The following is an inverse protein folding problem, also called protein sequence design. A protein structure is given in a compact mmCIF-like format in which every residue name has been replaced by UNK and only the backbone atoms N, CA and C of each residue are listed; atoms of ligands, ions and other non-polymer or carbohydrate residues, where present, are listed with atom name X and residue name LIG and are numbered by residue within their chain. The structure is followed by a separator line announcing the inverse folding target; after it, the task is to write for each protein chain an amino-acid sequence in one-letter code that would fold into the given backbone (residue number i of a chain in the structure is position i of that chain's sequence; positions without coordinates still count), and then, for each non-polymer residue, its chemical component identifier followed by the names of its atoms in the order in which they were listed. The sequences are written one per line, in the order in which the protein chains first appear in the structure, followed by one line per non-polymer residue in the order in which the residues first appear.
data_IF_777212189056
#
_entry.id   IF_777212189056
#
_cell.length_a   1.000
_cell.length_b   1.000
_cell.length_c   1.000
_cell.angle_alpha   90.00
_cell.angle_beta   90.00
_cell.angle_gamma   90.00
#
_symmetry.space_group_name_H-M   'P 1'
#
loop_
_entity.id
_entity.type
_entity.pdbx_description
1 polymer ?
#
# COMPACT_ATOMS: atom_id res chain seq x y z
N UNK A 1 -5.82 18.33 -6.22
CA UNK A 1 -5.26 17.59 -6.64
C UNK A 1 -4.12 16.17 -5.45
N UNK A 2 -4.68 15.63 -5.12
CA UNK A 2 -3.69 14.48 -4.27
C UNK A 2 -3.09 13.63 -5.09
N UNK A 3 -2.13 13.85 -3.95
CA UNK A 3 -0.72 12.90 -4.42
C UNK A 3 -1.14 11.45 -5.08
N UNK A 4 -2.32 10.67 -4.69
CA UNK A 4 -2.74 9.63 -5.15
C UNK A 4 -3.50 9.76 -6.58
N UNK A 5 -3.43 10.80 -6.96
CA UNK A 5 -4.09 11.20 -8.35
C UNK A 5 -2.63 11.50 -9.66
N UNK A 6 -1.66 11.74 -8.98
CA UNK A 6 -0.56 11.56 -9.74
C UNK A 6 -0.07 10.23 -9.87
N UNK A 7 0.11 10.56 -11.12
CA UNK A 7 0.64 8.49 -11.32
C UNK A 7 2.21 8.23 -11.09
N UNK A 8 3.53 9.60 -11.57
CA UNK A 8 4.45 9.16 -11.12
C UNK A 8 4.61 8.70 -9.57
N UNK A 9 3.57 9.35 -8.62
CA UNK A 9 3.62 9.02 -7.48
C UNK A 9 3.20 7.58 -7.12
N UNK A 10 2.06 7.47 -7.44
CA UNK A 10 1.36 5.87 -7.77
C UNK A 10 2.63 4.63 -7.80
N UNK A 11 3.60 4.85 -8.85
CA UNK A 11 4.42 4.56 -9.19
C UNK A 11 5.52 4.76 -8.68
N UNK A 12 6.19 5.03 -8.05
CA UNK A 12 6.73 5.16 -6.74
C UNK A 12 6.37 4.08 -5.53
N UNK A 13 5.41 4.63 -5.16
CA UNK A 13 4.66 3.90 -4.49
C UNK A 13 4.85 1.86 -4.76
N UNK A 14 4.22 1.65 -5.84
CA UNK A 14 4.38 0.82 -6.26
C UNK A 14 6.00 0.19 -6.29
N UNK A 15 7.10 0.98 -6.46
CA UNK A 15 8.57 0.31 -6.78
C UNK A 15 8.72 0.47 -5.09
N UNK A 16 8.27 0.91 -4.24
CA UNK A 16 8.46 0.91 -2.59
C UNK A 16 8.24 -0.29 -2.07
N UNK A 17 6.75 -0.72 -2.72
CA UNK A 17 6.18 -1.95 -1.77
C UNK A 17 6.74 -3.18 -2.35
N UNK A 18 7.23 -3.25 -3.78
CA UNK A 18 7.86 -4.37 -4.34
C UNK A 18 9.27 -4.55 -3.25
N UNK A 19 9.58 -3.13 -3.53
CA UNK A 19 11.05 -3.43 -2.63
C UNK A 19 11.10 -3.67 -0.95
N UNK A 20 10.19 -3.47 -0.41
CA UNK A 20 9.72 -4.04 1.21
C UNK A 20 9.24 -5.00 1.22
N UNK A 21 8.64 -5.77 -0.10
CA UNK A 21 8.21 -7.17 0.05
C UNK A 21 9.14 -8.25 0.12
N UNK A 22 10.46 -8.29 -0.99
CA UNK A 22 11.30 -8.83 -1.02
C UNK A 22 11.16 -9.86 -1.95
N UNK A 23 10.09 -10.30 -2.73
CA UNK A 23 9.35 -10.97 -3.02
C UNK A 23 8.30 -11.10 -4.68
N UNK A 24 8.27 -11.85 -5.44
CA UNK A 24 7.09 -11.27 -6.14
C UNK A 24 5.66 -11.33 -6.09
N UNK A 25 5.38 -10.44 -6.17
CA UNK A 25 3.81 -10.12 -6.28
C UNK A 25 2.58 -10.36 -6.75
N UNK A 26 1.62 -10.80 -6.74
CA UNK A 26 0.97 -10.93 -8.26
C UNK A 26 -0.40 -9.53 -7.97
N UNK A 27 -0.53 -8.97 -8.87
CA UNK A 27 -1.49 -7.74 -8.95
C UNK A 27 -2.64 -7.57 -7.88
N UNK A 28 -3.26 -8.83 -7.12
CA UNK A 28 -4.23 -8.77 -5.97
C UNK A 28 -3.38 -8.22 -4.29
N UNK A 29 -2.88 -8.76 -4.42
CA UNK A 29 -1.63 -8.50 -3.30
C UNK A 29 -1.09 -7.60 -3.19
N UNK A 30 -0.53 -6.76 -4.59
CA UNK A 30 0.43 -5.85 -4.52
C UNK A 30 -0.63 -4.42 -4.60
N UNK A 31 -1.96 -4.40 -5.29
CA UNK A 31 -2.74 -3.12 -5.25
C UNK A 31 -3.22 -3.42 -3.39
N UNK A 32 -3.62 -4.38 -2.90
CA UNK A 32 -3.66 -4.33 -1.40
C UNK A 32 -2.72 -3.96 -0.61
N UNK A 33 -1.33 -4.29 -0.68
CA UNK A 33 -0.77 -3.98 -0.14
C UNK A 33 -0.20 -2.29 0.00
N UNK A 34 -0.30 -1.77 -0.92
CA UNK A 34 0.08 -0.07 -1.71
C UNK A 34 -1.30 0.56 -0.79
N UNK A 35 -2.26 -0.07 -1.20
CA UNK A 35 -3.29 1.08 -0.65
C UNK A 35 -3.20 0.87 1.00
N UNK A 36 -3.16 0.13 1.89
CA UNK A 36 -3.34 -0.33 3.00
C UNK A 36 -1.89 0.23 3.26
N UNK A 37 -0.95 0.61 3.22
CA UNK A 37 0.07 1.02 3.20
C UNK A 37 0.12 2.23 3.28
N UNK A 38 -0.69 3.21 2.49
CA UNK A 38 -1.11 4.20 2.49
C UNK A 38 -2.00 4.66 3.33
N UNK A 39 -2.51 3.71 4.01
CA UNK A 39 -3.93 3.74 5.08
C UNK A 39 -3.33 2.62 5.98
N UNK A 40 -2.29 2.56 6.78
CA UNK A 40 -2.07 1.59 7.82
C UNK A 40 -3.11 1.26 9.36
N UNK A 41 -3.50 2.67 9.11
CA UNK A 41 -4.57 2.79 10.70
C UNK A 41 -6.17 1.56 10.27
N UNK A 42 -6.29 1.64 9.37
CA UNK A 42 -7.39 1.11 8.74
C UNK A 42 -7.04 -0.58 9.23
N UNK A 43 -5.83 -1.83 9.60
CA UNK A 43 -5.53 -2.96 9.73
C UNK A 43 -4.98 -2.66 10.99
N UNK A 44 -4.28 -1.52 11.84
CA UNK A 44 -3.44 -1.67 12.98
C UNK A 44 -4.66 -0.54 13.74
N UNK A 45 -5.59 -1.10 14.34
CA UNK A 45 -7.04 -0.46 15.08
C UNK A 45 -6.61 -0.40 16.66
N UNK A 46 -6.37 -1.49 17.07
CA UNK A 46 -6.10 -1.60 18.34
C UNK A 46 -5.15 -0.27 19.14
N UNK A 47 -5.58 0.32 20.30
CA UNK A 47 -4.88 1.74 20.93
C UNK A 47 -3.29 0.91 21.71
N UNK A 48 -3.32 -0.10 21.62
CA UNK A 48 -2.08 -0.95 22.73
C UNK A 48 -1.03 -1.73 21.69
N UNK A 49 -1.41 -2.04 20.27
CA UNK A 49 -0.72 -1.93 19.51
C UNK A 49 1.20 -1.36 19.45
N UNK A 50 1.91 -2.11 19.49
CA UNK A 50 2.82 -1.30 19.48
C UNK A 50 3.14 -0.93 18.29
N UNK A 51 2.42 -2.00 17.03
CA UNK A 51 2.56 -1.16 15.55
C UNK A 51 1.89 0.31 15.22
N UNK A 52 1.04 0.50 15.77
CA UNK A 52 -0.10 1.87 15.99
C UNK A 52 0.97 2.84 16.40
N UNK A 53 1.67 2.42 17.44
CA UNK A 53 2.58 3.59 17.66
C UNK A 53 3.82 4.25 17.09
N UNK A 54 4.41 2.79 16.36
CA UNK A 54 5.51 2.97 15.55
C UNK A 54 4.83 3.72 14.03
N UNK A 55 3.92 4.00 13.92
CA UNK A 55 2.35 4.33 12.75
C UNK A 55 2.65 6.35 13.19
N UNK A 56 2.07 6.39 14.13
CA UNK A 56 1.90 7.50 14.57
C UNK A 56 2.85 8.33 14.89
N UNK A 57 4.24 7.38 15.20
CA UNK A 57 5.66 8.18 14.85
C UNK A 57 6.12 8.55 13.64
N UNK A 58 5.98 6.99 12.75
CA UNK A 58 6.17 7.93 11.43
C UNK A 58 4.73 9.02 11.15
N UNK A 59 4.24 9.71 11.81
CA UNK A 59 3.38 10.76 11.52
C UNK A 59 2.15 10.68 10.66
N UNK A 60 1.32 9.12 10.86
CA UNK A 60 0.00 9.04 10.42
C UNK A 60 -0.54 9.17 11.27
N UNK A 61 -2.10 9.71 11.13
CA UNK A 61 -3.25 10.05 11.39
C UNK A 61 -4.66 9.37 11.00
N UNK A 62 -5.49 9.26 12.30
CA UNK A 62 -6.87 8.49 11.05
C UNK A 62 -7.93 9.56 11.13
N UNK A 63 -7.62 10.76 11.22
CA UNK A 63 -8.37 12.25 11.13
C UNK A 63 -7.65 12.49 9.89
N UNK A 64 -6.76 12.14 8.75
CA UNK A 64 -6.57 12.34 7.75
C UNK A 64 -7.62 11.88 6.71
N UNK A 65 -8.98 12.23 7.10
CA UNK A 65 -10.20 11.23 6.41
C UNK A 65 -10.39 12.62 5.55
N UNK A 66 -9.92 11.65 4.36
CA UNK A 66 -10.25 13.13 2.87
C UNK A 66 -11.86 12.78 2.91
N UNK A 67 -12.27 12.98 1.37
CA UNK A 67 -13.68 13.57 0.80
C UNK A 67 -13.99 12.35 0.25
N UNK A 68 -13.58 11.36 0.20
CA UNK A 68 -14.16 9.90 0.37
C UNK A 68 -14.20 8.63 1.40
N UNK A 69 -14.34 8.13 1.07
CA UNK A 69 -14.39 6.75 1.69
C UNK A 69 -13.36 5.53 1.47
N UNK A 70 -12.85 5.47 2.56
CA UNK A 70 -11.83 4.24 2.25
C UNK A 70 -12.31 3.26 1.35
N UNK A 71 -13.11 2.79 0.61
CA UNK A 71 -13.81 1.82 0.08
C UNK A 71 -13.43 2.58 -1.75
N UNK A 72 -14.21 3.88 -1.63
CA UNK A 72 -14.09 4.73 -2.73
C UNK A 72 -13.07 4.21 -3.12
N UNK A 73 -11.62 5.15 -2.04
CA UNK A 73 -10.47 4.96 -2.35
C UNK A 73 -9.54 4.07 -2.93
N UNK A 74 -10.42 2.95 -2.38
CA UNK A 74 -9.75 1.94 -2.84
C UNK A 74 -9.98 1.23 -4.31
N UNK A 75 -11.35 1.25 -4.23
CA UNK A 75 -12.30 1.35 -6.03
C UNK A 75 -10.78 1.70 -7.17
N UNK A 76 -10.88 3.24 -6.73
CA UNK A 76 -10.08 4.05 -7.46
C UNK A 76 -8.40 3.70 -7.75
N UNK A 77 -7.63 3.20 -6.71
CA UNK A 77 -6.59 3.17 -6.78
C UNK A 77 -6.51 1.37 -7.94
N UNK A 78 -7.16 0.65 -7.68
CA UNK A 78 -7.61 -0.22 -8.42
C UNK A 78 -7.62 -0.54 -9.57
N UNK A 79 -8.21 0.36 -10.12
CA UNK A 79 -8.23 1.54 -11.76
C UNK A 79 -7.29 1.74 -12.31
N UNK A 80 -6.13 1.93 -11.48
CA UNK A 80 -5.24 2.98 -12.04
C UNK A 80 -4.11 1.75 -12.03
N UNK A 81 -4.16 0.58 -11.19
CA UNK A 81 -3.07 -0.25 -10.76
C UNK A 81 -2.17 -1.08 -12.07
N UNK A 82 -3.66 -1.09 -13.26
CA UNK A 82 -2.88 -1.89 -14.21
C UNK A 82 -2.44 -1.25 -15.23
N UNK A 83 -2.18 -0.06 -15.52
CA UNK A 83 -1.91 0.90 -16.43
C UNK A 83 -0.39 1.84 -15.60
N UNK A 84 -0.45 1.60 -14.08
CA UNK A 84 0.59 1.96 -13.31
C UNK A 84 1.54 0.65 -13.40
N UNK A 85 1.39 0.04 -13.53
CA UNK A 85 2.19 -1.43 -13.58
C UNK A 85 2.74 -1.79 -14.84
N UNK A 86 1.75 -1.55 -16.25
CA UNK A 86 2.63 -1.26 -17.40
C UNK A 86 3.04 -0.63 -17.45
N UNK A 87 3.35 0.51 -17.05
CA UNK A 87 4.06 1.78 -17.21
C UNK A 87 5.48 1.30 -16.39
N UNK A 88 5.72 0.60 -15.28
CA UNK A 88 6.75 0.01 -14.59
C UNK A 88 7.57 -0.55 -15.35
N UNK A 89 6.72 -1.84 -16.47
CA UNK A 89 7.26 -2.68 -16.51
C UNK A 89 7.44 -2.23 -17.97
N UNK A 90 6.97 -1.21 -19.10
CA UNK A 90 7.58 -0.63 -20.14
C UNK A 90 8.68 -0.21 -19.86
N UNK A 91 9.47 0.64 -18.17
CA UNK A 91 10.61 1.39 -18.52
C UNK A 91 11.32 0.18 -17.83
N UNK A 92 11.01 -1.43 -17.70
CA UNK A 92 12.20 -1.82 -17.45
C UNK A 92 12.67 -1.73 -15.85
N UNK A 93 11.51 -1.43 -15.23
CA UNK A 93 11.67 -0.64 -13.71
C UNK A 93 10.99 -2.06 -12.42
N UNK A 94 10.42 -2.91 -13.37
CA UNK A 94 9.51 -4.24 -12.79
C UNK A 94 9.69 -5.06 -14.01
N UNK A 95 10.00 -6.47 -13.89
CA UNK A 95 9.91 -7.60 -14.38
C UNK A 95 8.40 -8.10 -14.01
N UNK A 96 7.56 -8.64 -15.15
CA UNK A 96 6.31 -9.44 -14.80
C UNK A 96 7.15 -11.20 -15.59
N UNK A 97 6.59 -12.05 -14.09
CA UNK A 97 6.93 -13.37 -14.84
C UNK A 97 5.08 -14.11 -15.35
N UNK A 98 4.92 -14.92 -15.98
CA UNK A 98 3.81 -16.22 -15.80
C UNK A 98 4.41 -17.21 -15.59
N UNK A 99 4.55 -18.10 -14.81
CA UNK A 99 4.47 -19.41 -14.17
C UNK A 99 3.60 -19.62 -13.26
N UNK A 100 2.04 -20.29 -14.11
CA UNK A 100 1.02 -20.25 -13.73
C UNK A 100 0.32 -19.07 -12.99
N UNK A 101 0.81 -18.37 -12.22
CA UNK A 101 -0.13 -16.80 -11.84
C UNK A 101 1.19 -15.75 -12.51
N UNK A 102 0.59 -14.35 -12.98
CA UNK A 102 0.97 -13.40 -13.29
C UNK A 102 1.77 -12.81 -12.17
N UNK A 103 2.79 -12.82 -11.75
CA UNK A 103 3.81 -11.86 -10.32
C UNK A 103 4.55 -10.80 -11.15
N UNK A 104 4.77 -9.88 -10.49
CA UNK A 104 5.53 -8.52 -10.72
C UNK A 104 7.21 -8.78 -9.23
N UNK A 105 7.74 -8.31 -10.29
CA UNK A 105 8.80 -8.38 -8.83
C UNK A 105 10.08 -7.11 -10.01
N UNK A 106 11.06 -6.74 -8.42
CA UNK A 106 12.20 -5.44 -9.28
C UNK A 106 12.82 -5.94 -10.29
N UNK A 107 13.11 -5.52 -11.08
CA UNK A 107 14.73 -5.52 -11.65
C UNK A 107 15.65 -4.76 -11.06
N UNK A 108 16.95 -5.33 -11.21
CA UNK A 108 18.20 -4.29 -10.79
C UNK A 108 18.16 -3.08 -10.88
N UNK A 109 17.78 -2.38 -12.24
CA UNK A 109 17.03 -1.00 -12.06
C UNK A 109 16.42 -0.32 -11.33
N UNK A 110 15.04 -1.55 -11.45
CA UNK A 110 14.14 -0.84 -10.42
C UNK A 110 14.20 -0.91 -8.73
N UNK A 111 15.37 -1.46 -8.50
CA UNK A 111 15.97 -1.50 -6.93
C UNK A 111 16.82 -0.60 -6.75
N UNK A 112 17.52 -0.13 -7.69
CA UNK A 112 18.34 1.27 -7.62
C UNK A 112 17.27 2.66 -7.75
N UNK A 113 16.58 2.27 -8.19
CA UNK A 113 15.24 2.97 -8.63
C UNK A 113 14.71 3.53 -7.16
N UNK A 114 14.05 2.19 -6.62
CA UNK A 114 13.68 2.35 -5.38
C UNK A 114 14.58 3.20 -3.82
N UNK A 115 15.99 2.63 -4.32
CA UNK A 115 16.84 3.06 -3.23
C UNK A 115 16.62 4.50 -3.04
N UNK A 116 16.82 4.97 -4.40
CA UNK A 116 16.95 6.83 -4.34
C UNK A 116 15.74 7.68 -3.41
N UNK A 117 14.65 6.99 -3.54
CA UNK A 117 13.84 7.72 -2.96
C UNK A 117 13.74 7.85 -1.25
N UNK A 118 14.29 9.02 -1.13
CA UNK A 118 14.85 9.28 0.49
C UNK A 118 14.13 10.01 1.11
N UNK A 119 13.13 11.12 0.04
CA UNK A 119 12.35 11.89 0.88
C UNK A 119 10.94 11.48 1.93
N UNK A 120 11.20 12.06 2.90
CA UNK A 120 10.35 12.22 4.33
C UNK A 120 9.10 11.03 4.09
N UNK A 121 8.10 11.26 3.23
CA UNK A 121 7.04 10.37 2.72
C UNK A 121 7.69 9.23 2.11
N UNK A 122 8.74 8.86 1.85
CA UNK A 122 9.01 7.26 0.84
C UNK A 122 9.43 6.92 2.74
N UNK A 123 10.53 7.86 3.68
CA UNK A 123 10.51 6.35 4.77
C UNK A 123 9.63 6.57 5.60
N UNK A 124 8.26 7.26 5.21
CA UNK A 124 7.00 6.70 5.63
C UNK A 124 6.55 5.75 5.55
N UNK A 125 5.97 5.53 4.17
CA UNK A 125 5.75 4.68 3.29
C UNK A 125 6.21 3.84 3.75
N UNK A 126 7.47 3.47 3.12
CA UNK A 126 8.38 2.50 3.95
C UNK A 126 8.39 1.57 5.32
N UNK A 127 7.93 2.67 6.66
CA UNK A 127 7.85 1.87 7.65
C UNK A 127 6.39 1.51 8.11
N UNK A 128 5.51 2.18 7.16
CA UNK A 128 4.20 1.23 6.80
C UNK A 128 4.08 -0.03 6.19
N UNK A 129 4.38 -0.01 4.83
CA UNK A 129 4.72 -1.28 4.20
C UNK A 129 5.03 -2.40 5.08
N UNK A 130 6.33 -2.03 5.63
CA UNK A 130 6.63 -3.07 6.39
C UNK A 130 6.07 -3.91 7.49
N UNK A 131 5.35 -3.09 8.04
CA UNK A 131 4.25 -3.28 9.08
C UNK A 131 2.74 -4.63 8.35
N UNK A 132 2.55 -3.43 7.49
CA UNK A 132 1.50 -3.83 6.83
C UNK A 132 1.76 -5.11 6.06
N UNK A 133 3.12 -5.50 5.53
CA UNK A 133 3.10 -6.24 4.56
C UNK A 133 3.65 -7.66 5.43
N UNK A 134 4.23 -7.39 6.73
CA UNK A 134 4.61 -8.31 7.97
C UNK A 134 3.34 -9.47 8.14
N UNK A 135 2.37 -8.05 8.69
CA UNK A 135 0.42 -8.45 8.95
C UNK A 135 0.03 -9.94 7.91
N UNK A 136 -0.10 -9.12 6.80
CA UNK A 136 -0.62 -9.54 5.56
C UNK A 136 0.10 -10.81 4.94
N UNK A 137 1.38 -10.75 5.03
CA UNK A 137 2.16 -11.96 3.88
C UNK A 137 1.80 -13.44 4.33
N UNK A 138 1.21 -13.77 5.47
CA UNK A 138 0.52 -15.08 5.55
C UNK A 138 -1.03 -15.30 5.22
N UNK A 139 -1.61 -14.15 4.46
CA UNK A 139 -3.28 -14.24 4.31
C UNK A 139 -3.23 -14.75 2.47
N UNK A 140 -3.88 -15.27 2.56
CA UNK A 140 -4.29 -16.17 0.77
C UNK A 140 -5.42 -14.75 0.49
N UNK A 141 -4.78 -14.42 -0.90
CA UNK A 141 -5.89 -13.72 -1.55
C UNK A 141 -6.99 -13.83 -1.10
N UNK A 142 -7.86 -14.88 -0.93
CA UNK A 142 -9.30 -15.14 -0.15
C UNK A 142 -9.58 -14.40 0.70
N UNK A 143 -8.91 -14.78 2.37
CA UNK A 143 -8.62 -13.89 3.44
C UNK A 143 -8.31 -12.68 3.01
N UNK A 144 -7.51 -12.07 2.31
CA UNK A 144 -7.34 -10.60 2.03
C UNK A 144 -8.48 -10.06 1.69
N UNK A 145 -8.98 -10.60 0.29
CA UNK A 145 -10.31 -10.19 0.33
C UNK A 145 -11.77 -9.52 1.34
N UNK A 146 -11.51 -11.27 2.65
CA UNK A 146 -12.52 -11.20 3.30
C UNK A 146 -11.82 -10.24 4.38
N UNK A 147 -10.51 -10.06 4.65
CA UNK A 147 -10.26 -8.79 5.66
C UNK A 147 -10.51 -7.32 5.03
N UNK A 148 -9.94 -7.09 3.74
CA UNK A 148 -10.60 -5.97 2.76
C UNK A 148 -11.60 -5.57 2.97
N UNK A 149 -12.81 -6.36 3.47
CA UNK A 149 -14.25 -5.87 3.25
C UNK A 149 -14.85 -5.03 5.50
N UNK A 150 -13.92 -5.81 6.00
CA UNK A 150 -13.81 -5.26 7.12
C UNK A 150 -13.05 -3.88 7.42
N UNK A 151 -11.88 -4.07 6.76
CA UNK A 151 -10.90 -2.72 7.32
C UNK A 151 -11.23 -1.71 6.07
N UNK A 152 -11.73 -1.74 5.23
CA UNK A 152 -12.90 -0.56 4.35
C UNK A 152 -13.58 0.08 5.32
N UNK A 153 -14.53 -0.84 6.24
CA UNK A 153 -15.39 0.03 6.80
C UNK A 153 -14.86 1.15 7.54
N UNK A 154 -15.45 2.14 7.72
CA UNK A 154 -14.93 3.70 8.68
C UNK A 154 -14.92 3.07 10.22
N UNK A 155 -13.65 3.35 11.07
CA UNK A 155 -13.67 3.06 12.07
C UNK A 155 -15.30 4.32 12.53
N UNK A 156 -16.10 3.23 13.77
CA UNK A 156 -17.31 3.97 14.06
C UNK A 156 -16.71 5.46 15.23
N UNK A 157 -17.48 6.68 14.30
CA UNK A 157 -17.19 7.85 15.32
C UNK A 157 -17.31 7.97 16.45
N UNK A 158 -16.22 7.68 17.15
CA UNK A 158 -16.19 8.48 18.57
C UNK A 158 -17.23 9.54 18.63
N UNK A 159 -18.28 9.58 18.58
CA UNK A 159 -18.97 10.99 19.05
C UNK A 159 -18.34 12.01 19.89
N UNK A 160 -18.85 13.06 19.99
CA UNK A 160 -17.95 14.15 20.42
C UNK A 160 -18.41 14.12 21.58
N UNK A 161 -17.65 13.69 23.05
CA UNK A 161 -18.40 14.30 24.12
C UNK A 161 -18.05 15.75 24.53
N UNK A 162 -19.08 16.59 24.40
CA UNK A 162 -19.62 18.02 24.46
C UNK A 162 -19.04 18.19 26.05
#
# INVERSE_FOLDING_TARGET
MTPDEVAVFRQARLLLALQCAGEPLDAEHLGVYDFLTAHPLLVVRDEGDPDRTALRLAGFDERAVGYASPAQRFVTAQLHLSGDLAALVGRGLVQVTAAGRVTYRLTPEGVSMAARFTAMYAQRYRTAARIVIRRLRRLSARRLREGLRQWLVPAPSSAQVT
#
